data_IF_877663389148
#
_entry.id   IF_877663389148
#
_cell.length_a   1.000
_cell.length_b   1.000
_cell.length_c   1.000
_cell.angle_alpha   90.00
_cell.angle_beta   90.00
_cell.angle_gamma   90.00
#
_symmetry.space_group_name_H-M   'P 1'
#
loop_
_entity.id
_entity.type
_entity.pdbx_description
1 polymer ?
#
# COMPACT_ATOMS: atom_id res chain seq x y z
N UNK A 1 2.64 7.98 -5.60
CA UNK A 1 1.27 7.65 -5.61
C UNK A 1 1.21 7.49 -6.49
N UNK A 2 0.44 6.32 -6.65
CA UNK A 2 -0.09 5.72 -8.11
C UNK A 2 -1.78 6.34 -7.87
N UNK A 3 -2.21 6.31 -9.24
CA UNK A 3 -3.10 7.06 -9.57
C UNK A 3 -4.30 6.70 -10.50
N UNK A 4 -5.50 6.43 -10.57
CA UNK A 4 -6.43 6.11 -11.40
C UNK A 4 -7.64 6.76 -11.43
N UNK A 5 -7.97 8.21 -11.94
CA UNK A 5 -9.60 8.80 -11.92
C UNK A 5 -8.98 9.04 -10.11
N UNK A 6 -8.21 9.96 -9.83
CA UNK A 6 -8.08 10.94 -8.96
C UNK A 6 -8.05 12.53 -9.12
N UNK A 7 -8.59 12.88 -10.22
CA UNK A 7 -8.37 14.84 -9.90
C UNK A 7 -8.97 15.52 -9.08
N UNK A 8 -10.30 15.04 -9.38
CA UNK A 8 -10.78 15.57 -7.82
C UNK A 8 -9.83 15.92 -6.30
N UNK A 9 -9.74 14.82 -6.16
CA UNK A 9 -8.27 14.80 -4.75
C UNK A 9 -7.32 14.84 -4.57
N UNK A 10 -6.78 14.55 -6.24
CA UNK A 10 -5.36 14.60 -6.08
C UNK A 10 -4.45 16.54 -5.33
N UNK A 11 -5.51 17.19 -5.65
CA UNK A 11 -4.94 18.46 -4.86
C UNK A 11 -4.98 18.73 -3.75
N UNK A 12 -5.93 18.27 -3.01
CA UNK A 12 -6.21 18.14 -1.55
C UNK A 12 -5.09 17.26 -1.16
N UNK A 13 -4.71 15.82 -1.12
CA UNK A 13 -3.60 15.00 -0.95
C UNK A 13 -2.20 15.67 -1.14
N UNK A 14 -2.15 16.15 -2.15
CA UNK A 14 -1.08 17.13 -2.43
C UNK A 14 -0.36 18.08 -1.18
N UNK A 15 -0.90 18.99 -1.04
CA UNK A 15 -0.98 20.08 -0.86
C UNK A 15 -0.95 20.03 1.14
N UNK A 16 -1.55 18.41 1.52
CA UNK A 16 -1.24 18.27 2.74
C UNK A 16 0.11 17.57 2.87
N UNK A 17 0.85 16.98 2.13
CA UNK A 17 2.48 16.32 2.09
C UNK A 17 3.23 17.28 2.63
N UNK A 18 3.67 16.83 3.62
CA UNK A 18 5.03 17.16 4.27
C UNK A 18 6.15 17.67 4.19
N UNK A 19 6.53 18.66 3.04
CA UNK A 19 7.66 19.02 2.21
C UNK A 19 8.93 19.18 2.83
N UNK A 20 8.84 19.51 4.14
CA UNK A 20 9.97 19.25 4.93
C UNK A 20 10.76 17.93 5.33
N UNK A 21 9.89 16.94 4.79
CA UNK A 21 10.17 15.35 5.18
C UNK A 21 10.23 14.80 3.87
N UNK A 22 9.55 15.11 2.47
CA UNK A 22 9.19 14.26 1.61
C UNK A 22 10.16 15.05 0.30
N UNK A 23 11.26 14.85 -0.50
CA UNK A 23 11.92 15.53 -0.86
C UNK A 23 11.69 15.14 -2.86
N UNK A 24 10.80 14.24 -2.79
CA UNK A 24 10.48 13.86 -4.26
C UNK A 24 8.61 13.28 -3.82
N UNK A 25 8.34 13.60 -5.03
CA UNK A 25 6.77 13.17 -5.05
C UNK A 25 6.46 12.97 -6.87
N UNK A 26 6.42 11.69 -6.42
CA UNK A 26 6.17 10.88 -8.25
C UNK A 26 4.88 10.51 -8.38
N UNK A 27 4.17 10.83 -9.44
CA UNK A 27 2.81 10.09 -9.47
C UNK A 27 3.08 9.26 -10.95
N UNK A 28 2.56 8.38 -10.84
CA UNK A 28 2.12 7.61 -11.62
C UNK A 28 0.21 6.96 -12.24
N UNK A 29 -0.15 7.54 -13.38
CA UNK A 29 -1.31 7.48 -13.77
C UNK A 29 -1.39 5.79 -14.25
N UNK A 30 -2.60 5.36 -13.86
CA UNK A 30 -2.84 4.39 -15.08
C UNK A 30 -4.06 4.51 -15.65
N UNK A 31 -3.70 5.32 -16.72
CA UNK A 31 -4.69 5.40 -17.93
C UNK A 31 -5.94 6.31 -17.94
N UNK A 32 -6.10 7.37 -16.69
CA UNK A 32 -6.97 8.14 -15.99
C UNK A 32 -7.72 8.77 -17.32
N UNK A 33 -9.31 8.52 -17.03
CA UNK A 33 -9.94 9.26 -18.09
C UNK A 33 -10.39 10.62 -17.88
N UNK A 34 -10.42 10.84 -16.20
CA UNK A 34 -10.85 12.34 -15.70
C UNK A 34 -9.71 13.34 -15.86
N UNK A 35 -9.46 14.43 -15.04
CA UNK A 35 -8.17 15.56 -15.45
C UNK A 35 -6.99 15.57 -14.34
N UNK A 36 -7.45 13.96 -13.91
CA UNK A 36 -6.28 13.26 -13.06
C UNK A 36 -4.45 14.11 -13.60
N UNK A 37 -3.74 14.23 -14.49
CA UNK A 37 -2.70 14.53 -15.57
C UNK A 37 -2.87 15.57 -15.57
N UNK A 38 -3.56 16.13 -15.64
CA UNK A 38 -3.96 18.38 -15.90
C UNK A 38 -3.58 18.56 -14.86
N UNK A 39 -4.46 18.07 -13.62
CA UNK A 39 -4.49 18.32 -11.91
C UNK A 39 -2.42 18.05 -11.48
N UNK A 40 -2.01 16.86 -12.02
CA UNK A 40 -0.69 16.68 -11.34
C UNK A 40 0.33 17.16 -12.07
N UNK A 41 0.07 17.72 -13.38
CA UNK A 41 1.27 18.88 -14.22
C UNK A 41 1.14 20.24 -13.60
N UNK A 42 -0.37 20.66 -13.41
CA UNK A 42 -0.18 22.00 -12.80
C UNK A 42 0.22 21.94 -11.64
N UNK A 43 0.09 21.00 -10.65
CA UNK A 43 1.25 20.92 -9.88
C UNK A 43 2.52 21.13 -9.72
N UNK A 44 3.13 20.81 -10.66
CA UNK A 44 4.56 20.07 -10.92
C UNK A 44 5.12 18.90 -10.20
N UNK A 45 3.96 18.24 -10.43
CA UNK A 45 4.22 16.89 -9.77
C UNK A 45 5.04 16.01 -11.02
N UNK A 46 6.37 15.20 -10.70
CA UNK A 46 6.92 14.24 -12.23
C UNK A 46 5.52 13.59 -11.80
N UNK A 47 5.35 13.19 -13.72
CA UNK A 47 3.83 12.12 -13.37
C UNK A 47 4.61 11.23 -15.04
N UNK A 48 4.46 10.07 -14.75
CA UNK A 48 4.40 9.13 -15.42
C UNK A 48 2.82 8.75 -15.87
N UNK A 49 2.75 8.22 -17.08
CA UNK A 49 0.92 8.06 -17.46
C UNK A 49 1.29 6.45 -18.46
N UNK A 50 0.67 5.62 -17.86
CA UNK A 50 0.50 4.84 -18.60
C UNK A 50 -0.71 4.81 -19.91
N UNK A 51 0.11 4.16 -21.39
CA UNK A 51 -0.76 3.82 -22.46
C UNK A 51 -2.30 3.09 -22.10
N UNK A 52 -2.05 2.50 -21.43
CA UNK A 52 -3.54 1.22 -21.05
C UNK A 52 -3.61 0.92 -19.33
N UNK A 53 -4.72 0.71 -19.32
CA UNK A 53 -5.32 0.69 -17.56
C UNK A 53 -4.09 -1.06 -17.28
N UNK A 54 -2.69 -0.98 -16.39
CA UNK A 54 -2.60 -2.38 -16.04
C UNK A 54 -2.81 -2.81 -14.98
N UNK A 55 -3.51 -2.35 -13.95
CA UNK A 55 -4.12 -2.45 -12.66
C UNK A 55 -3.00 -1.93 -11.63
N UNK A 56 -3.97 -1.83 -10.60
CA UNK A 56 -3.84 -1.19 -8.97
C UNK A 56 -1.99 -1.85 -8.69
N UNK A 57 -1.90 -3.10 -8.43
CA UNK A 57 -0.26 -3.74 -8.39
C UNK A 57 0.69 -3.19 -9.11
N UNK A 58 0.35 -3.41 -10.52
CA UNK A 58 1.16 -2.98 -11.61
C UNK A 58 1.66 -1.31 -11.65
N UNK A 59 0.63 -0.74 -10.78
CA UNK A 59 1.03 1.00 -11.01
C UNK A 59 1.60 0.94 -9.85
N UNK A 60 1.83 0.56 -8.61
CA UNK A 60 2.81 0.57 -7.65
C UNK A 60 3.66 -0.20 -8.11
N UNK A 61 4.05 -0.82 -8.79
CA UNK A 61 5.25 -1.17 -9.37
C UNK A 61 6.18 -0.39 -10.24
N UNK A 62 5.48 -0.08 -10.83
CA UNK A 62 6.34 1.59 -11.46
C UNK A 62 6.45 2.49 -10.79
N UNK A 63 5.86 3.05 -9.66
CA UNK A 63 5.98 3.90 -8.87
C UNK A 63 7.16 3.32 -8.01
N UNK A 64 7.50 2.12 -7.61
CA UNK A 64 8.69 1.50 -6.89
C UNK A 64 9.76 2.03 -7.79
N UNK A 65 9.47 1.18 -8.88
CA UNK A 65 10.68 1.30 -9.97
C UNK A 65 11.70 2.67 -9.90
N UNK A 66 10.64 3.48 -10.18
CA UNK A 66 10.78 5.57 -10.52
C UNK A 66 11.82 5.80 -9.45
N UNK A 67 10.77 5.60 -7.81
CA UNK A 67 11.45 5.74 -6.83
C UNK A 67 12.90 5.35 -6.60
N UNK A 68 13.27 4.36 -6.82
CA UNK A 68 14.03 3.56 -6.91
C UNK A 68 15.39 3.96 -7.84
N UNK A 69 14.93 4.53 -9.06
CA UNK A 69 16.12 5.05 -9.81
C UNK A 69 15.98 6.50 -9.55
N UNK A 70 15.28 7.21 -8.86
CA UNK A 70 15.65 8.38 -8.24
C UNK A 70 16.72 8.29 -7.15
N UNK A 71 17.13 7.43 -6.65
CA UNK A 71 18.15 7.36 -5.08
C UNK A 71 17.08 7.22 -4.01
N UNK A 72 16.03 7.25 -3.95
CA UNK A 72 15.30 6.72 -2.60
C UNK A 72 15.56 6.11 -1.89
N UNK A 73 16.31 6.39 -0.28
CA UNK A 73 16.22 5.49 0.71
C UNK A 73 15.27 4.96 1.60
N UNK A 74 14.29 5.81 1.60
CA UNK A 74 12.41 5.70 1.86
C UNK A 74 11.47 6.08 0.94
N UNK A 75 10.76 4.90 0.98
CA UNK A 75 9.37 4.99 -0.27
C UNK A 75 8.25 4.49 0.61
N UNK A 76 7.55 5.89 0.33
CA UNK A 76 5.89 6.02 0.93
C UNK A 76 5.16 5.93 -0.28
N UNK A 77 4.00 5.22 0.21
CA UNK A 77 2.92 4.52 -0.66
C UNK A 77 2.24 5.25 -0.26
N UNK A 78 1.64 6.50 -1.25
CA UNK A 78 0.48 7.21 -0.59
C UNK A 78 -0.18 7.39 -1.70
N UNK A 79 -2.25 7.27 -1.39
CA UNK A 79 -3.03 7.10 -2.48
C UNK A 79 -3.38 8.63 -2.74
N UNK A 80 -3.47 9.14 -3.86
CA UNK A 80 -4.05 10.69 -4.22
C UNK A 80 -5.50 10.77 -4.19
N UNK A 81 -6.04 9.55 -3.72
CA UNK A 81 -7.53 9.62 -3.26
C UNK A 81 -7.86 10.63 -1.69
N UNK A 82 -7.33 11.06 -0.87
CA UNK A 82 -7.48 11.49 0.10
C UNK A 82 -7.93 10.72 1.31
N UNK A 83 -8.12 9.13 1.38
CA UNK A 83 -8.73 8.50 2.16
C UNK A 83 -7.72 8.39 3.42
N UNK A 84 -5.94 8.94 3.47
CA UNK A 84 -5.22 8.56 4.43
C UNK A 84 -4.56 9.93 4.59
N UNK A 85 -3.94 10.19 5.52
CA UNK A 85 -3.84 12.03 5.90
C UNK A 85 -2.35 11.47 5.48
N UNK A 86 -2.38 12.61 4.58
CA UNK A 86 -0.33 12.37 3.94
C UNK A 86 0.21 13.39 5.36
N UNK A 87 -0.37 14.16 6.41
CA UNK A 87 0.62 14.50 7.42
C UNK A 87 1.25 13.27 8.51
N UNK A 88 0.81 12.16 7.95
CA UNK A 88 1.39 10.90 8.59
C UNK A 88 2.72 11.02 7.97
N UNK A 89 3.23 11.03 7.02
CA UNK A 89 4.33 10.83 6.37
C UNK A 89 5.45 11.40 7.49
N UNK A 90 5.27 12.36 7.83
CA UNK A 90 6.91 12.16 8.80
C UNK A 90 7.08 11.11 10.04
N UNK A 91 5.66 11.02 10.32
CA UNK A 91 5.53 9.20 11.18
C UNK A 91 5.95 8.33 10.83
N UNK A 92 5.62 8.05 10.06
CA UNK A 92 6.04 6.91 8.97
C UNK A 92 7.70 7.00 8.79
N UNK A 93 8.36 8.09 8.14
CA UNK A 93 9.32 8.06 7.88
C UNK A 93 10.39 8.03 9.07
N UNK A 94 9.93 8.76 10.13
CA UNK A 94 10.97 8.40 11.30
C UNK A 94 11.00 7.07 11.59
N UNK A 95 10.27 6.32 11.62
CA UNK A 95 10.01 4.73 12.14
C UNK A 95 11.21 3.69 10.84
N UNK A 96 11.29 4.49 10.05
CA UNK A 96 12.28 3.43 9.44
C UNK A 96 13.83 4.37 9.40
N UNK A 97 13.53 5.78 9.18
CA UNK A 97 14.65 6.84 9.26
C UNK A 97 15.83 6.26 10.15
N UNK A 98 15.59 6.37 11.39
CA UNK A 98 16.21 5.48 12.71
C UNK A 98 16.31 4.06 12.96
N UNK A 99 15.94 3.46 11.84
CA UNK A 99 16.40 1.98 11.74
C UNK A 99 15.49 1.34 12.85
N UNK A 100 14.24 1.68 13.31
CA UNK A 100 13.87 0.88 14.43
C UNK A 100 12.90 -0.09 13.54
N UNK A 101 12.43 0.37 12.37
CA UNK A 101 11.89 -0.96 11.46
C UNK A 101 12.33 -0.75 10.07
N UNK A 102 12.44 -2.02 9.57
CA UNK A 102 12.41 -2.18 7.59
C UNK A 102 11.00 -1.74 6.93
N UNK A 103 10.06 -1.57 7.47
CA UNK A 103 8.72 -1.94 7.02
C UNK A 103 7.68 -1.01 8.11
N UNK A 104 7.02 0.06 7.52
CA UNK A 104 5.95 0.70 8.17
C UNK A 104 4.43 0.43 7.40
N UNK A 105 3.37 0.56 8.13
CA UNK A 105 1.74 0.29 7.82
C UNK A 105 0.74 1.12 8.68
N UNK A 106 0.22 2.31 8.15
CA UNK A 106 -0.80 2.77 8.95
C UNK A 106 -1.73 2.43 8.66
N UNK A 107 -2.22 2.21 9.64
CA UNK A 107 -3.45 0.76 9.56
C UNK A 107 -4.61 1.94 10.91
N UNK A 108 -6.13 1.48 10.09
CA UNK A 108 -7.08 1.81 9.86
C UNK A 108 -7.77 1.55 11.43
N UNK A 109 -7.03 0.40 12.26
CA UNK A 109 -7.86 -0.59 13.17
C UNK A 109 -6.62 -0.43 14.65
N UNK A 110 -5.60 0.02 14.59
CA UNK A 110 -4.74 0.31 15.95
C UNK A 110 -5.43 1.21 17.10
N UNK A 111 -6.38 1.69 16.34
CA UNK A 111 -7.85 2.53 17.43
C UNK A 111 -8.70 2.48 16.83
N UNK A 112 -9.86 2.40 17.43
CA UNK A 112 -11.39 2.02 17.00
C UNK A 112 -12.27 3.09 16.24
N UNK A 113 -10.93 3.64 15.50
CA UNK A 113 -11.57 4.90 14.23
C UNK A 113 -12.21 4.07 12.97
N UNK A 114 -11.92 3.15 12.87
CA UNK A 114 -11.86 1.99 11.87
C UNK A 114 -13.93 2.13 11.78
N UNK A 115 -14.90 1.48 12.70
CA UNK A 115 -15.69 2.11 12.87
C UNK A 115 -16.39 3.14 12.97
N UNK A 116 -15.57 4.61 13.85
CA UNK A 116 -16.31 5.90 13.54
C UNK A 116 -16.16 6.07 12.33
N UNK A 117 -15.29 5.64 11.26
CA UNK A 117 -14.85 6.18 9.72
C UNK A 117 -15.77 5.76 8.57
N UNK A 118 -17.19 5.64 9.38
CA UNK A 118 -18.44 5.13 8.37
C UNK A 118 -17.79 3.86 7.35
N UNK A 119 -16.59 2.89 7.80
CA UNK A 119 -16.63 1.82 7.09
C UNK A 119 -17.86 0.50 7.31
N UNK A 120 -18.13 0.28 5.59
CA UNK A 120 -19.17 -0.55 5.98
C UNK A 120 -19.23 -1.78 6.97
N UNK A 121 -19.73 -2.81 7.58
CA UNK A 121 -19.86 -3.76 8.57
C UNK A 121 -19.14 -4.80 8.24
N UNK A 122 -19.64 -5.07 6.77
CA UNK A 122 -18.97 -6.27 6.27
C UNK A 122 -17.98 -6.50 5.97
N UNK A 123 -17.35 -5.19 5.48
CA UNK A 123 -15.80 -4.89 5.36
C UNK A 123 -15.32 -4.73 6.31
N UNK A 124 -15.56 -3.97 7.44
CA UNK A 124 -14.92 -4.65 9.16
C UNK A 124 -14.92 -5.80 9.26
N UNK A 125 -15.89 -6.70 9.69
CA UNK A 125 -15.48 -8.08 9.72
C UNK A 125 -14.52 -8.67 8.90
N UNK A 126 -14.95 -8.55 7.76
CA UNK A 126 -14.20 -9.64 6.88
C UNK A 126 -12.47 -8.93 6.96
N UNK A 127 -11.74 -7.48 7.19
CA UNK A 127 -10.99 -7.36 7.74
C UNK A 127 -10.41 -8.16 8.73
N UNK A 128 -11.01 -7.77 9.76
CA UNK A 128 -11.06 -8.16 10.99
C UNK A 128 -10.50 -9.87 11.19
N UNK A 129 -11.43 -10.62 9.71
CA UNK A 129 -11.10 -12.14 10.26
C UNK A 129 -10.22 -12.30 9.59
N UNK A 130 -9.62 -11.56 8.17
CA UNK A 130 -8.38 -12.08 7.50
C UNK A 130 -7.31 -11.51 8.12
N UNK A 131 -7.08 -10.67 9.01
CA UNK A 131 -6.22 -10.14 9.70
C UNK A 131 -5.72 -10.87 10.99
N UNK A 132 -7.15 -11.43 11.83
CA UNK A 132 -6.87 -12.82 12.70
C UNK A 132 -6.09 -13.98 11.75
N UNK A 133 -6.42 -14.28 11.08
CA UNK A 133 -6.32 -15.13 10.10
C UNK A 133 -4.38 -15.05 9.91
N UNK A 134 -4.00 -14.15 8.70
CA UNK A 134 -2.82 -13.86 8.79
C UNK A 134 -2.08 -13.71 9.79
N UNK A 135 -2.52 -12.87 10.74
CA UNK A 135 -1.69 -13.09 11.85
C UNK A 135 -1.07 -14.53 12.50
N UNK A 136 -2.43 -15.34 12.71
CA UNK A 136 -2.01 -17.11 12.64
C UNK A 136 -0.65 -17.71 12.00
N UNK A 137 -1.05 -17.59 10.67
CA UNK A 137 -0.56 -18.05 9.35
C UNK A 137 0.94 -17.39 9.85
N UNK A 138 1.11 -16.27 9.91
CA UNK A 138 2.64 -14.91 9.90
C UNK A 138 3.32 -15.30 10.95
N UNK A 139 2.83 -16.24 12.21
CA UNK A 139 2.99 -15.79 13.17
C UNK A 139 3.27 -14.24 13.93
N UNK A 140 2.58 -13.27 13.54
CA UNK A 140 2.77 -11.70 13.43
C UNK A 140 1.35 -11.26 14.52
N UNK A 141 1.51 -9.69 15.37
CA UNK A 141 0.38 -9.46 15.85
C UNK A 141 0.05 -8.23 15.31
N UNK A 142 0.01 -8.19 13.83
CA UNK A 142 -0.69 -6.77 13.38
C UNK A 142 -2.00 -6.44 13.35
N UNK A 143 -2.43 -4.91 13.11
CA UNK A 143 -3.84 -4.85 13.65
C UNK A 143 -4.20 -5.03 12.47
N UNK A 144 -3.79 -4.48 11.38
CA UNK A 144 -3.83 -4.89 9.59
C UNK A 144 -3.01 -5.15 8.90
N UNK A 145 -3.46 -5.96 8.00
CA UNK A 145 -2.83 -6.02 6.59
C UNK A 145 -3.12 -5.58 5.15
N UNK A 146 -4.25 -4.70 5.25
CA UNK A 146 -4.89 -4.80 4.42
C UNK A 146 -5.34 -3.30 3.71
N UNK A 147 -4.24 -1.99 4.27
CA UNK A 147 -3.70 -0.85 4.47
C UNK A 147 -2.67 -0.55 2.85
N UNK A 148 -3.36 0.38 2.20
CA UNK A 148 -2.44 0.65 1.47
C UNK A 148 -1.56 2.02 1.32
N UNK A 149 -1.60 2.54 2.59
CA UNK A 149 -0.60 3.32 2.97
C UNK A 149 0.50 2.94 3.94
N UNK A 150 1.65 2.73 3.41
CA UNK A 150 2.95 2.08 3.25
C UNK A 150 4.41 2.97 3.24
N UNK A 151 5.17 2.94 3.82
CA UNK A 151 6.92 2.94 3.99
C UNK A 151 7.38 1.75 3.94
N UNK A 152 8.32 1.79 3.10
CA UNK A 152 9.51 0.71 2.80
C UNK A 152 11.52 1.40 3.29
N UNK A 153 12.00 0.70 3.40
CA UNK A 153 13.28 0.86 3.30
C UNK A 153 13.79 0.40 1.90
N UNK A 154 14.53 1.07 1.30
CA UNK A 154 15.10 0.87 -0.42
C UNK A 154 16.03 -0.51 -0.41
N UNK A 155 16.22 -1.12 1.05
CA UNK A 155 16.53 -2.27 1.02
C UNK A 155 15.59 -3.38 1.00
N UNK A 156 14.33 -3.27 1.46
CA UNK A 156 13.25 -4.05 1.34
C UNK A 156 13.06 -4.37 0.30
N UNK A 157 12.34 -3.07 -0.73
CA UNK A 157 12.11 -3.03 -2.02
C UNK A 157 13.00 -3.69 -2.88
N UNK A 158 14.26 -3.56 -2.65
CA UNK A 158 15.39 -4.12 -3.56
C UNK A 158 15.38 -5.71 -3.51
N UNK A 159 15.25 -6.18 -1.93
CA UNK A 159 15.36 -7.67 -1.62
C UNK A 159 13.91 -8.68 -1.96
N UNK A 160 12.89 -7.85 -2.93
CA UNK A 160 12.22 -8.36 -3.40
C UNK A 160 11.74 -8.43 -5.46
N UNK A 161 11.51 -9.15 -5.39
CA UNK A 161 11.19 -9.88 -7.07
C UNK A 161 9.90 -9.35 -7.18
N UNK A 162 9.47 -7.96 -7.11
CA UNK A 162 8.23 -7.59 -6.58
C UNK A 162 7.24 -7.79 -8.27
N UNK A 163 8.00 -7.44 -9.81
CA UNK A 163 7.61 -7.74 -10.92
C UNK A 163 6.98 -9.02 -11.45
N UNK A 164 7.31 -10.12 -10.59
CA UNK A 164 6.40 -11.36 -10.31
C UNK A 164 5.15 -11.05 -9.78
N UNK A 165 4.76 -10.48 -8.72
CA UNK A 165 3.48 -10.35 -7.97
C UNK A 165 2.94 -10.28 -8.78
N UNK A 166 1.10 -10.28 -8.32
CA UNK A 166 0.05 -9.82 -9.00
C UNK A 166 0.28 -8.39 -9.59
N UNK A 167 -0.72 -8.13 -10.31
CA UNK A 167 -1.27 -6.72 -10.88
C UNK A 167 -2.66 -6.22 -10.44
N UNK A 168 -2.91 -7.19 -9.61
CA UNK A 168 -4.30 -6.02 -9.18
C UNK A 168 -4.32 -6.12 -7.50
N UNK A 169 -5.23 -6.02 -7.00
CA UNK A 169 -5.27 -5.24 -5.13
C UNK A 169 -4.33 -6.46 -4.84
N UNK A 170 -4.32 -7.77 -4.65
CA UNK A 170 -3.74 -9.12 -3.90
C UNK A 170 -1.66 -8.33 -4.04
N UNK A 171 -1.67 -7.63 -4.55
CA UNK A 171 -0.05 -7.33 -4.49
C UNK A 171 0.55 -6.63 -3.65
N UNK A 172 -0.07 -5.90 -2.75
CA UNK A 172 -0.02 -5.72 -1.32
C UNK A 172 0.01 -6.51 -0.20
N UNK A 173 -0.89 -7.31 -0.79
CA UNK A 173 -0.94 -8.89 0.47
C UNK A 173 0.12 -9.87 0.55
N UNK A 174 0.73 -10.32 -1.14
CA UNK A 174 1.74 -10.61 -1.47
C UNK A 174 2.84 -9.85 -1.14
N UNK A 175 3.43 -8.55 -1.31
CA UNK A 175 4.46 -7.83 -0.61
C UNK A 175 4.73 -8.20 0.74
N UNK A 176 3.54 -7.99 1.71
CA UNK A 176 3.80 -8.24 3.28
C UNK A 176 4.22 -9.49 3.68
N UNK A 177 3.66 -10.76 2.87
CA UNK A 177 3.86 -12.05 3.13
C UNK A 177 5.22 -12.23 2.84
N UNK A 178 5.95 -11.48 1.32
CA UNK A 178 7.33 -11.62 1.37
C UNK A 178 7.81 -11.14 2.17
N UNK A 179 7.79 -9.66 2.81
CA UNK A 179 8.79 -8.93 3.42
C UNK A 179 8.41 -9.44 5.14
N UNK A 180 7.89 -10.17 5.26
CA UNK A 180 7.90 -11.45 6.98
C UNK A 180 8.62 -12.33 6.36
N UNK A 181 8.33 -13.10 5.37
CA UNK A 181 8.65 -14.51 5.46
C UNK A 181 10.65 -14.27 5.15
N UNK A 182 11.37 -12.89 4.16
CA UNK A 182 12.25 -12.50 4.72
C UNK A 182 13.05 -12.23 5.68
N UNK A 183 12.01 -12.15 6.78
CA UNK A 183 12.72 -11.58 8.40
C UNK A 183 12.44 -9.93 8.27
N UNK A 184 12.25 -9.12 7.60
CA UNK A 184 12.15 -7.80 7.68
C UNK A 184 11.16 -7.46 8.60
N UNK A 185 11.76 -6.37 9.58
CA UNK A 185 10.59 -5.75 10.81
C UNK A 185 9.68 -5.02 10.55
N UNK A 186 8.32 -5.27 10.76
CA UNK A 186 7.26 -4.55 10.25
C UNK A 186 6.18 -3.53 11.59
N UNK A 187 6.63 -2.24 11.60
CA UNK A 187 5.74 -1.22 12.50
C UNK A 187 4.72 -1.02 12.29
N UNK A 188 3.77 -0.35 12.94
CA UNK A 188 2.09 0.09 13.01
C UNK A 188 2.23 1.33 13.22
N UNK A 189 1.22 2.88 12.49
CA UNK A 189 0.87 3.59 13.30
C UNK A 189 -0.36 3.74 12.94
N UNK A 190 -1.34 4.43 13.89
CA UNK A 190 -2.86 4.65 13.64
C UNK A 190 -2.98 5.62 12.74
N UNK A 191 -4.04 4.94 11.72
CA UNK A 191 -4.45 6.07 10.63
C UNK A 191 -6.03 6.22 10.32
N UNK A 192 -6.53 7.38 11.11
CA UNK A 192 -8.09 7.09 11.02
C UNK A 192 -7.82 7.65 9.27
N UNK A 193 -9.22 7.00 8.85
CA UNK A 193 -9.20 7.31 7.50
C UNK A 193 -10.58 7.88 7.03
N UNK A 194 -10.88 8.51 5.88
CA UNK A 194 -11.88 9.18 6.02
C UNK A 194 -12.51 8.60 4.57
N UNK A 195 -13.99 8.15 5.18
CA UNK A 195 -14.99 7.36 3.82
C UNK A 195 -15.61 8.60 3.06
N UNK A 196 -15.86 8.71 1.95
CA UNK A 196 -16.32 9.72 1.61
C UNK A 196 -16.68 9.31 -0.24
N UNK A 197 -17.88 9.63 -0.73
CA UNK A 197 -18.01 9.10 -2.05
C UNK A 197 -16.74 9.10 -3.14
N UNK A 198 -16.08 10.06 -3.11
CA UNK A 198 -15.05 10.13 -4.31
C UNK A 198 -14.09 9.41 -3.86
N UNK A 199 -14.07 8.86 -2.55
CA UNK A 199 -12.76 7.94 -2.41
C UNK A 199 -13.24 6.68 -2.85
N UNK A 200 -11.75 6.28 -3.47
CA UNK A 200 -11.49 4.81 -4.18
C UNK A 200 -12.11 3.45 -3.20
N UNK A 201 -12.84 2.73 -3.90
CA UNK A 201 -13.60 1.22 -3.05
C UNK A 201 -13.39 0.01 -4.03
N UNK A 202 -13.20 -0.71 -3.49
CA UNK A 202 -13.74 -1.94 -4.40
C UNK A 202 -14.62 -2.56 -3.78
N UNK A 203 -15.76 -2.98 -5.12
CA UNK A 203 -16.97 -3.80 -4.73
C UNK A 203 -17.00 -5.03 -4.47
N UNK A 204 -18.16 -5.90 -3.98
CA UNK A 204 -18.31 -6.50 -3.22
C UNK A 204 -17.37 -7.66 -4.10
N UNK A 205 -17.81 -8.03 -5.32
CA UNK A 205 -17.05 -9.03 -6.01
C UNK A 205 -15.58 -9.18 -5.87
N UNK A 206 -14.95 -7.89 -6.49
CA UNK A 206 -13.48 -7.76 -6.21
C UNK A 206 -13.19 -7.76 -4.92
N UNK A 207 -14.10 -7.56 -3.27
CA UNK A 207 -13.29 -7.27 -2.21
C UNK A 207 -13.44 -9.28 -2.16
N UNK A 208 -14.57 -10.18 -2.46
CA UNK A 208 -14.33 -11.21 -1.96
C UNK A 208 -13.39 -11.69 -3.18
N UNK A 209 -12.77 -12.00 -4.20
CA UNK A 209 -11.80 -12.37 -4.70
C UNK A 209 -10.24 -11.08 -3.87
N UNK A 210 -10.47 -10.41 -3.12
CA UNK A 210 -9.26 -10.06 -3.09
C UNK A 210 -9.12 -10.86 -1.84
N UNK A 211 -9.87 -11.36 -0.93
CA UNK A 211 -10.14 -12.04 0.60
C UNK A 211 -10.08 -13.62 0.09
N UNK A 212 -10.38 -13.83 -0.84
CA UNK A 212 -9.68 -15.44 -1.32
C UNK A 212 -8.31 -15.55 -1.54
N UNK A 213 -7.94 -14.55 -2.17
CA UNK A 213 -6.13 -14.15 -3.10
C UNK A 213 -5.54 -14.12 -1.42
N UNK A 214 -5.87 -13.39 -0.51
CA UNK A 214 -5.33 -13.31 0.65
C UNK A 214 -5.37 -14.38 1.60
N UNK A 215 -6.28 -15.48 1.67
CA UNK A 215 -6.39 -16.85 2.04
C UNK A 215 -5.15 -17.67 1.37
N UNK A 216 -5.29 -17.85 0.01
CA UNK A 216 -4.28 -18.51 -0.53
C UNK A 216 -3.08 -17.92 -0.29
N UNK A 217 -2.79 -16.51 -0.52
CA UNK A 217 -1.49 -15.99 -0.23
C UNK A 217 -0.65 -16.27 0.85
N UNK A 218 -1.48 -16.49 2.23
CA UNK A 218 -1.25 -17.20 3.39
C UNK A 218 -1.22 -18.45 3.66
N UNK A 219 -1.78 -19.43 2.61
CA UNK A 219 -1.58 -20.65 2.66
C UNK A 219 0.18 -20.90 2.01
N UNK A 220 0.28 -20.38 0.86
CA UNK A 220 1.36 -20.43 0.60
C UNK A 220 2.14 -20.12 1.25
N UNK A 221 2.78 -18.74 1.91
CA UNK A 221 3.39 -18.44 3.11
C UNK A 221 3.84 -19.67 4.10
N UNK A 222 2.49 -20.48 4.49
CA UNK A 222 2.89 -21.54 5.42
C UNK A 222 3.31 -22.93 4.52
N UNK A 223 3.16 -23.33 3.00
CA UNK A 223 3.99 -24.17 2.82
C UNK A 223 5.49 -23.58 2.81
N UNK A 224 5.82 -22.55 2.40
CA UNK A 224 7.33 -21.97 2.12
C UNK A 224 7.78 -22.13 3.50
N UNK A 225 7.52 -21.77 4.82
CA UNK A 225 7.63 -22.07 5.74
C UNK A 225 8.18 -23.83 6.31
N UNK A 226 7.01 -24.53 5.58
CA UNK A 226 7.86 -25.92 5.34
C UNK A 226 8.38 -26.38 4.99
N UNK A 227 9.62 -25.78 4.15
CA UNK A 227 10.41 -25.73 3.18
C UNK A 227 9.85 -26.17 1.68
N UNK A 228 8.50 -25.89 1.66
CA UNK A 228 8.26 -26.30 -0.14
C UNK A 228 8.28 -24.96 -0.89
N UNK A 229 9.40 -25.42 -1.69
CA UNK A 229 9.59 -24.63 -3.13
C UNK A 229 8.35 -23.93 -3.72
N UNK A 230 8.23 -22.81 -3.64
CA UNK A 230 7.33 -21.93 -4.46
C UNK A 230 7.80 -20.95 -4.72
N UNK A 231 7.44 -20.84 -6.30
CA UNK A 231 8.14 -19.93 -7.00
C UNK A 231 7.86 -18.08 -6.37
N UNK A 232 7.08 -17.77 -5.67
CA UNK A 232 6.78 -16.57 -4.94
C UNK A 232 7.46 -16.09 -3.87
N UNK A 233 7.90 -17.59 -3.56
CA UNK A 233 9.13 -17.64 -1.88
C UNK A 233 10.31 -18.07 -2.56
N UNK A 234 10.91 -17.94 -3.31
CA UNK A 234 12.14 -17.92 -4.09
C UNK A 234 12.95 -17.02 -3.85
N UNK A 235 14.18 -17.27 -3.33
CA UNK A 235 15.41 -16.17 -3.30
C UNK A 235 15.86 -16.06 -4.73
#
# INVERSE_FOLDING_TARGET
MPAYNAGETLYETYKNIAFDIADDVILVDDCSSDNTVEVSKKLGIKTIVHEKNLGYGANQKTCYHEALNNGADIIIMLHPDFQYDPRLIPALASMLAYDNYDCAIASRFLVQSALKSKMPKYKYIANRFLTIFQNTCFSKGLSEYHSGYRAFNRNVIESIDFDKLDNDFIFDNEMLALINYKGFSIGEISCPTKYFDAASSINFVRSLKYGLGVLWVSFLYVLARLKIKLSIFRD
#
